data_IF_165741275679
#
_entry.id   IF_165741275679
#
_cell.length_a   1.000
_cell.length_b   1.000
_cell.length_c   1.000
_cell.angle_alpha   90.00
_cell.angle_beta   90.00
_cell.angle_gamma   90.00
#
_symmetry.space_group_name_H-M   'P 1'
#
loop_
_entity.id
_entity.type
_entity.pdbx_description
1 polymer ?
#
# COMPACT_ATOMS: atom_id res chain seq x y z
N UNK A 1 8.99 14.01 -9.41
CA UNK A 1 9.42 12.64 -9.21
C UNK A 1 10.71 12.06 -8.18
N UNK A 2 10.55 10.82 -8.00
CA UNK A 2 12.20 9.70 -7.49
C UNK A 2 12.09 9.00 -7.82
N UNK A 3 13.78 9.45 -8.33
CA UNK A 3 13.95 8.09 -9.14
C UNK A 3 14.02 6.69 -7.88
N UNK A 4 14.38 5.69 -7.97
CA UNK A 4 14.71 4.25 -7.32
C UNK A 4 16.21 4.45 -6.88
N UNK A 5 16.55 4.01 -5.94
CA UNK A 5 18.20 3.52 -5.73
C UNK A 5 18.74 3.20 -6.93
N UNK A 6 18.61 1.97 -7.17
CA UNK A 6 19.43 0.74 -7.94
C UNK A 6 19.00 1.00 -9.37
N UNK A 7 18.18 1.15 -9.92
CA UNK A 7 17.28 1.82 -11.26
C UNK A 7 17.14 3.87 -11.27
N UNK A 8 18.21 4.13 -11.68
CA UNK A 8 17.87 6.08 -11.68
C UNK A 8 17.15 6.06 -13.25
N UNK A 9 16.33 4.99 -13.92
CA UNK A 9 15.68 5.35 -14.81
C UNK A 9 14.25 5.35 -14.51
N UNK A 10 13.72 4.49 -13.38
CA UNK A 10 12.76 4.73 -12.84
C UNK A 10 11.89 5.57 -12.22
N UNK A 11 10.78 6.18 -12.29
CA UNK A 11 10.40 7.13 -11.79
C UNK A 11 8.83 7.30 -10.76
N UNK A 12 8.59 6.95 -9.96
CA UNK A 12 7.18 7.60 -9.18
C UNK A 12 6.66 8.55 -9.37
N UNK A 13 5.48 8.60 -9.67
CA UNK A 13 4.53 9.55 -9.38
C UNK A 13 3.25 9.78 -8.87
N UNK A 14 2.85 10.65 -7.99
CA UNK A 14 1.95 10.39 -7.27
C UNK A 14 1.40 11.77 -7.45
N UNK A 15 0.22 11.57 -7.48
CA UNK A 15 -1.07 12.35 -7.78
C UNK A 15 -2.58 12.38 -6.62
N UNK A 16 -2.48 13.55 -6.00
CA UNK A 16 -3.55 14.03 -5.03
C UNK A 16 -4.93 14.25 -5.23
N UNK A 17 -5.92 13.46 -5.69
CA UNK A 17 -6.95 13.33 -5.82
C UNK A 17 -7.97 14.27 -5.09
N UNK A 18 -8.66 15.82 -5.12
CA UNK A 18 -9.66 16.24 -4.00
C UNK A 18 -10.75 16.81 -4.48
N UNK A 19 -12.17 17.08 -3.53
CA UNK A 19 -13.42 17.09 -4.06
C UNK A 19 -13.74 16.04 -4.87
N UNK A 20 -13.24 14.65 -4.14
CA UNK A 20 -14.41 13.32 -4.62
C UNK A 20 -15.57 13.42 -3.40
N UNK A 21 -16.99 12.53 -3.96
CA UNK A 21 -17.45 12.29 -3.62
C UNK A 21 -17.72 10.90 -2.59
N UNK A 22 -18.02 10.69 -1.44
CA UNK A 22 -18.24 9.47 -0.44
C UNK A 22 -19.12 8.38 -1.38
N UNK A 23 -18.56 7.21 -1.13
CA UNK A 23 -19.41 5.97 -2.01
C UNK A 23 -19.43 6.66 -3.41
N UNK A 24 -18.18 6.54 -3.81
CA UNK A 24 -18.51 7.16 -5.24
C UNK A 24 -17.49 6.32 -6.37
N UNK A 25 -17.76 5.81 -7.14
CA UNK A 25 -17.27 5.06 -8.55
C UNK A 25 -16.21 6.09 -9.37
N UNK A 26 -15.22 6.37 -9.58
CA UNK A 26 -14.36 6.80 -10.64
C UNK A 26 -13.41 5.86 -11.28
N UNK A 27 -13.53 6.58 -12.87
CA UNK A 27 -12.94 5.92 -13.99
C UNK A 27 -11.40 6.89 -13.41
N UNK A 28 -10.21 6.05 -14.18
CA UNK A 28 -8.61 6.86 -13.85
C UNK A 28 -8.00 6.27 -15.46
N UNK A 29 -7.12 6.77 -15.93
CA UNK A 29 -6.14 6.45 -16.84
C UNK A 29 -5.09 7.08 -16.24
N UNK A 30 -3.22 6.65 -16.33
CA UNK A 30 -2.50 7.24 -16.34
C UNK A 30 -1.36 7.28 -17.70
N UNK A 31 -1.11 8.68 -17.47
CA UNK A 31 -0.25 8.36 -19.25
C UNK A 31 0.69 9.71 -18.87
N UNK A 32 0.88 9.91 -20.11
CA UNK A 32 1.94 11.26 -20.39
C UNK A 32 2.21 11.69 -21.65
N UNK A 33 1.02 13.18 -21.51
CA UNK A 33 0.98 13.82 -22.86
C UNK A 33 0.38 13.89 -23.94
N UNK A 34 0.57 12.50 -24.80
CA UNK A 34 0.20 12.42 -26.12
C UNK A 34 -0.85 11.39 -25.89
N UNK A 35 -1.94 11.27 -27.23
CA UNK A 35 -3.50 10.43 -26.89
C UNK A 35 -2.67 8.74 -27.14
N UNK A 36 -1.81 8.41 -27.00
CA UNK A 36 -1.28 7.42 -27.73
C UNK A 36 -0.68 6.69 -26.27
N UNK A 37 -0.67 7.63 -25.35
CA UNK A 37 0.61 6.72 -23.96
C UNK A 37 -0.48 6.48 -22.47
N UNK A 38 -1.49 6.23 -22.42
CA UNK A 38 -2.66 6.45 -21.80
C UNK A 38 -2.36 4.83 -21.67
N UNK A 39 -3.06 4.90 -20.03
CA UNK A 39 -3.14 3.20 -19.14
C UNK A 39 -5.02 2.55 -19.98
N UNK A 40 -5.05 1.33 -19.90
CA UNK A 40 -6.09 1.00 -20.10
C UNK A 40 -6.65 2.21 -18.44
N UNK A 41 -8.30 1.97 -19.03
CA UNK A 41 -8.86 2.28 -17.45
C UNK A 41 -9.42 1.61 -16.77
N UNK A 42 -9.10 2.36 -15.50
CA UNK A 42 -9.26 1.23 -14.26
C UNK A 42 -10.24 2.13 -13.57
N UNK A 43 -10.90 1.52 -12.00
CA UNK A 43 -11.83 2.17 -11.55
C UNK A 43 -11.48 2.24 -10.10
N UNK A 44 -11.75 3.02 -9.37
CA UNK A 44 -11.71 3.43 -8.14
C UNK A 44 -12.95 3.37 -7.16
N UNK A 45 -13.26 2.94 -6.10
CA UNK A 45 -14.56 3.61 -5.23
C UNK A 45 -13.81 4.10 -3.97
N UNK A 46 -14.50 5.23 -3.57
CA UNK A 46 -14.06 6.43 -2.26
C UNK A 46 -15.10 5.91 -1.41
N UNK A 47 -14.28 5.97 -0.47
CA UNK A 47 -14.77 5.19 1.09
C UNK A 47 -16.35 6.26 1.37
N UNK A 48 -16.75 5.55 2.54
CA UNK A 48 -18.20 5.83 2.22
C UNK A 48 -18.16 6.36 3.69
N UNK A 49 -19.55 7.60 3.22
CA UNK A 49 -19.32 9.21 4.90
C UNK A 49 -20.30 8.08 5.74
N UNK A 50 -20.94 7.30 5.95
CA UNK A 50 -21.78 6.86 6.67
C UNK A 50 -20.97 5.61 7.51
N UNK A 51 -21.35 5.37 8.55
CA UNK A 51 -20.68 3.90 9.27
C UNK A 51 -21.52 2.62 8.34
N UNK A 52 -21.15 1.62 7.86
CA UNK A 52 -21.68 0.95 7.02
C UNK A 52 -20.69 -0.17 6.91
N UNK A 53 -21.52 -1.47 6.89
CA UNK A 53 -20.26 -3.09 7.19
C UNK A 53 -19.47 -3.16 6.66
N UNK A 54 -18.06 -3.33 5.88
CA UNK A 54 -17.23 -3.65 5.18
C UNK A 54 -16.31 -5.16 5.27
N UNK A 55 -15.83 -5.18 3.99
CA UNK A 55 -14.95 -6.05 4.19
C UNK A 55 -13.59 -5.86 4.37
N UNK A 56 -12.50 -6.52 4.20
CA UNK A 56 -11.05 -6.18 4.03
C UNK A 56 -10.24 -7.58 3.44
N UNK A 57 -9.08 -7.85 2.62
CA UNK A 57 -8.24 -9.10 2.74
C UNK A 57 -7.02 -8.80 3.45
N UNK A 58 -6.46 -9.28 4.09
CA UNK A 58 -5.57 -9.43 4.95
C UNK A 58 -4.72 -10.37 4.28
N UNK A 59 -3.34 -10.00 3.93
CA UNK A 59 -2.15 -10.85 3.59
C UNK A 59 -0.85 -10.55 4.02
N UNK A 60 0.50 -11.60 3.51
CA UNK A 60 1.51 -11.33 3.62
C UNK A 60 2.54 -12.03 3.25
N UNK A 61 4.20 -12.12 2.94
CA UNK A 61 4.95 -13.53 2.64
C UNK A 61 4.63 -13.66 0.92
N UNK A 62 4.35 -12.40 0.06
CA UNK A 62 4.27 -12.39 -1.21
C UNK A 62 5.45 -12.65 -2.14
N UNK A 63 6.76 -12.52 -1.48
CA UNK A 63 7.91 -12.98 -1.60
C UNK A 63 8.32 -14.07 -2.07
N UNK A 64 7.79 -15.26 -1.72
CA UNK A 64 8.16 -16.72 -1.85
C UNK A 64 7.46 -17.21 -2.98
N UNK A 65 7.39 -16.21 -3.83
CA UNK A 65 7.00 -16.96 -5.36
C UNK A 65 5.71 -16.25 -5.99
N UNK A 66 6.03 -14.77 -7.21
CA UNK A 66 5.03 -14.03 -7.52
C UNK A 66 4.24 -14.86 -8.09
N UNK A 67 4.31 -15.89 -8.87
CA UNK A 67 3.28 -17.02 -9.84
C UNK A 67 1.87 -17.35 -8.83
N UNK A 68 2.49 -17.68 -7.51
CA UNK A 68 1.88 -18.30 -6.34
C UNK A 68 0.99 -17.09 -6.09
N UNK A 69 1.68 -16.07 -5.50
CA UNK A 69 1.12 -14.36 -5.30
C UNK A 69 0.14 -14.24 -5.95
N UNK A 70 0.12 -14.23 -7.66
CA UNK A 70 -0.75 -13.65 -8.31
C UNK A 70 -1.95 -14.61 -8.30
N UNK A 71 -1.76 -16.17 -8.22
CA UNK A 71 -3.08 -16.71 -7.99
C UNK A 71 -3.66 -16.34 -6.80
N UNK A 72 -3.00 -16.21 -5.46
CA UNK A 72 -3.75 -15.95 -4.23
C UNK A 72 -4.12 -14.52 -3.94
N UNK A 73 -3.62 -13.88 -4.72
CA UNK A 73 -4.15 -12.02 -4.58
C UNK A 73 -5.93 -12.56 -5.88
N UNK A 74 -5.62 -13.19 -6.86
CA UNK A 74 -6.94 -13.19 -8.03
C UNK A 74 -7.64 -13.68 -7.49
N UNK A 75 -7.22 -14.53 -6.80
CA UNK A 75 -8.14 -15.62 -6.07
C UNK A 75 -8.97 -14.98 -4.80
N UNK A 76 -8.47 -14.26 -3.88
CA UNK A 76 -9.20 -13.14 -3.05
C UNK A 76 -10.24 -12.46 -3.38
N UNK A 77 -9.81 -11.87 -5.18
CA UNK A 77 -10.35 -10.59 -5.40
C UNK A 77 -11.95 -10.84 -5.90
N UNK A 78 -11.51 -12.55 -6.73
CA UNK A 78 -12.96 -12.88 -7.01
C UNK A 78 -13.87 -13.34 -5.81
N UNK A 79 -13.17 -14.18 -5.33
CA UNK A 79 -13.76 -14.44 -4.10
C UNK A 79 -14.32 -13.32 -2.85
N UNK A 80 -14.02 -11.83 -2.84
CA UNK A 80 -14.50 -10.79 -2.12
C UNK A 80 -14.30 -9.78 -2.91
N UNK A 81 -15.08 -9.27 -4.01
CA UNK A 81 -14.54 -8.51 -4.70
C UNK A 81 -15.15 -7.01 -4.19
N UNK A 82 -15.63 -7.20 -3.29
CA UNK A 82 -16.45 -5.86 -2.40
C UNK A 82 -15.39 -5.40 -1.45
N UNK A 83 -14.28 -6.51 -1.13
CA UNK A 83 -13.20 -5.94 -0.16
C UNK A 83 -12.80 -4.56 -0.45
N UNK A 84 -12.99 -3.77 0.58
CA UNK A 84 -12.22 -2.66 0.40
C UNK A 84 -11.16 -2.22 0.40
N UNK A 85 -10.32 -2.81 0.86
CA UNK A 85 -8.98 -2.77 0.29
C UNK A 85 -8.20 -4.00 0.68
N UNK A 86 -6.63 -3.77 0.57
CA UNK A 86 -6.11 -5.05 1.05
C UNK A 86 -4.59 -4.75 1.83
N UNK A 87 -4.19 -5.43 3.19
CA UNK A 87 -3.62 -4.84 3.96
C UNK A 87 -2.49 -6.40 3.64
N UNK A 88 -1.02 -6.13 3.27
CA UNK A 88 -0.01 -6.52 3.23
C UNK A 88 0.76 -6.85 4.42
N UNK A 89 0.82 -7.35 5.31
CA UNK A 89 1.28 -7.54 6.69
C UNK A 89 2.74 -7.68 6.85
N UNK A 90 3.74 -7.47 5.72
CA UNK A 90 4.90 -7.39 5.41
C UNK A 90 5.35 -8.15 4.41
N UNK A 91 6.69 -8.71 4.11
CA UNK A 91 7.43 -9.40 3.35
C UNK A 91 6.50 -9.71 1.98
N UNK A 92 6.84 -8.29 1.21
CA UNK A 92 6.23 -8.20 0.22
C UNK A 92 7.15 -8.75 -0.53
N UNK A 93 8.09 -8.63 -0.66
CA UNK A 93 9.52 -8.80 -1.73
C UNK A 93 10.55 -9.44 -0.93
N UNK A 94 11.18 -10.11 -1.75
CA UNK A 94 12.37 -10.76 -1.31
C UNK A 94 13.74 -10.09 -0.97
N UNK A 95 13.99 -9.24 -1.30
CA UNK A 95 15.13 -8.11 -1.15
C UNK A 95 14.33 -7.17 -1.18
N UNK A 96 14.75 -6.36 -0.17
CA UNK A 96 13.50 -4.79 0.24
C UNK A 96 14.29 -3.96 -0.68
N UNK A 97 15.53 -3.89 -1.25
CA UNK A 97 16.20 -3.38 -1.81
C UNK A 97 16.73 -3.53 -3.49
N UNK A 98 15.87 -4.54 -3.88
CA UNK A 98 16.28 -4.52 -5.18
C UNK A 98 14.59 -4.78 -5.75
N UNK A 99 14.78 -3.33 -6.70
CA UNK A 99 13.58 -2.99 -7.55
C UNK A 99 12.70 -4.13 -8.34
N UNK A 100 13.41 -4.64 -9.09
CA UNK A 100 13.10 -5.97 -9.90
C UNK A 100 12.09 -7.07 -9.39
N UNK A 101 12.22 -7.00 -7.71
CA UNK A 101 11.02 -8.07 -6.76
C UNK A 101 10.21 -7.30 -6.92
N UNK A 102 10.43 -5.50 -6.33
CA UNK A 102 9.02 -5.04 -6.07
C UNK A 102 8.31 -4.59 -7.46
N UNK A 103 9.10 -4.59 -8.77
CA UNK A 103 7.96 -4.17 -10.18
C UNK A 103 7.45 -5.78 -10.10
N UNK A 104 7.70 -6.69 -10.18
CA UNK A 104 7.72 -8.47 -10.05
C UNK A 104 6.05 -8.33 -8.94
N UNK A 105 6.24 -8.05 -7.97
CA UNK A 105 5.44 -8.29 -6.92
C UNK A 105 4.22 -7.36 -7.31
N UNK A 106 4.36 -5.82 -7.81
CA UNK A 106 3.29 -5.15 -8.33
C UNK A 106 2.87 -5.68 -9.51
N UNK A 107 3.19 -6.12 -10.66
CA UNK A 107 2.74 -6.30 -12.21
C UNK A 107 1.93 -7.48 -11.43
N UNK A 108 1.86 -8.81 -10.81
CA UNK A 108 1.61 -10.16 -11.02
C UNK A 108 0.03 -9.47 -9.91
N UNK A 109 0.22 -8.49 -9.27
CA UNK A 109 -0.74 -7.78 -7.98
C UNK A 109 -1.62 -7.15 -9.06
N UNK A 110 -1.48 -6.50 -10.31
CA UNK A 110 -2.01 -5.11 -10.81
C UNK A 110 -3.46 -5.06 -11.05
N UNK A 111 -4.10 -5.96 -11.38
CA UNK A 111 -5.56 -6.61 -11.88
C UNK A 111 -6.37 -6.24 -10.59
N UNK A 112 -5.75 -6.24 -9.39
CA UNK A 112 -6.54 -6.06 -8.20
C UNK A 112 -5.81 -4.72 -7.33
N UNK A 113 -4.46 -4.24 -7.72
CA UNK A 113 -4.09 -2.89 -7.35
C UNK A 113 -4.28 -2.13 -7.76
N UNK A 114 -5.30 -2.07 -9.42
CA UNK A 114 -5.79 -1.23 -9.91
C UNK A 114 -6.98 -0.41 -9.86
N UNK A 115 -7.71 -1.41 -8.73
CA UNK A 115 -9.05 -1.35 -8.18
C UNK A 115 -9.44 -1.28 -6.66
N UNK A 116 -7.87 -1.67 -6.26
CA UNK A 116 -7.98 -1.86 -5.02
C UNK A 116 -6.84 -1.21 -4.29
N UNK A 117 -7.47 -0.65 -2.99
CA UNK A 117 -5.82 0.23 -2.30
C UNK A 117 -4.91 -0.96 -1.23
N UNK A 118 -4.13 -0.75 -2.22
CA UNK A 118 -2.76 -1.43 -1.08
C UNK A 118 -2.81 -0.85 0.02
N UNK A 119 -2.62 -1.16 1.31
CA UNK A 119 -2.62 -0.87 2.61
C UNK A 119 -1.22 -1.69 2.79
N UNK A 120 0.21 -1.27 2.89
CA UNK A 120 1.46 -2.08 2.74
C UNK A 120 2.16 -1.62 4.39
N UNK A 121 2.07 -2.84 4.98
CA UNK A 121 3.25 -2.65 6.09
C UNK A 121 4.44 -2.80 5.88
N UNK A 122 5.76 -2.89 6.92
CA UNK A 122 7.18 -3.48 6.45
C UNK A 122 7.43 -4.88 6.95
N UNK A 123 7.76 -5.68 6.60
CA UNK A 123 8.82 -6.91 6.90
C UNK A 123 10.19 -6.91 7.04
N UNK A 124 10.63 -8.16 8.02
CA UNK A 124 11.89 -8.24 7.51
C UNK A 124 12.83 -7.86 6.39
N UNK A 125 12.15 -8.67 5.61
CA UNK A 125 12.49 -8.28 3.63
C UNK A 125 12.67 -7.10 3.39
N UNK A 126 11.38 -6.51 3.43
CA UNK A 126 11.53 -4.82 3.29
C UNK A 126 13.09 -4.30 3.79
N UNK A 127 13.48 -4.76 5.22
CA UNK A 127 14.64 -3.80 5.48
C UNK A 127 16.06 -4.76 5.54
N UNK A 128 16.21 -5.44 4.42
CA UNK A 128 17.33 -5.98 3.96
C UNK A 128 17.82 -4.82 2.96
N UNK A 129 19.40 -4.95 3.48
CA UNK A 129 20.17 -3.56 3.67
C UNK A 129 20.03 -2.42 4.32
N UNK A 130 19.53 -2.47 5.60
CA UNK A 130 19.64 -1.97 6.34
C UNK A 130 18.18 -1.04 6.55
N UNK A 131 17.67 0.00 5.62
CA UNK A 131 16.70 0.58 5.70
C UNK A 131 15.65 0.34 4.78
N UNK A 132 14.24 0.73 4.64
CA UNK A 132 13.47 0.21 3.93
C UNK A 132 13.17 1.67 2.51
N UNK A 133 14.04 1.68 2.32
CA UNK A 133 14.26 2.63 1.41
C UNK A 133 13.27 2.85 0.12
N UNK A 134 13.84 1.85 -0.39
CA UNK A 134 12.59 1.55 -1.75
C UNK A 134 11.52 1.61 -1.67
N UNK A 135 11.12 1.05 -0.07
CA UNK A 135 9.24 1.07 -0.42
C UNK A 135 9.16 2.40 0.28
N UNK A 136 9.65 3.13 1.26
CA UNK A 136 9.73 4.65 0.87
C UNK A 136 9.42 5.50 -0.14
N UNK A 137 10.46 5.27 -0.92
CA UNK A 137 10.25 5.83 -2.65
C UNK A 137 9.25 5.08 -3.10
N UNK A 138 8.78 4.05 -3.12
CA UNK A 138 7.66 3.41 -3.91
C UNK A 138 5.91 4.06 -3.20
N UNK A 139 6.15 3.88 -1.75
CA UNK A 139 4.39 4.41 -1.22
C UNK A 139 4.55 5.79 -0.88
N UNK A 140 3.12 6.22 -0.93
CA UNK A 140 2.97 7.67 -0.04
C UNK A 140 2.15 7.34 0.76
N UNK A 141 2.45 7.11 1.89
CA UNK A 141 1.64 6.81 3.05
C UNK A 141 1.01 7.77 3.70
N UNK A 142 0.19 7.60 5.18
CA UNK A 142 -0.19 8.60 6.16
C UNK A 142 1.08 8.77 7.09
N UNK A 143 1.26 10.34 7.31
CA UNK A 143 2.93 10.34 8.33
C UNK A 143 2.74 11.30 9.37
N UNK A 144 1.15 10.31 10.00
CA UNK A 144 1.13 10.30 11.19
C UNK A 144 1.26 9.53 12.74
N UNK A 145 2.32 8.92 12.23
CA UNK A 145 2.86 8.19 13.07
C UNK A 145 3.91 8.95 14.48
N UNK A 146 4.62 7.53 15.20
CA UNK A 146 5.36 8.20 15.82
C UNK A 146 6.31 9.52 15.59
N UNK A 147 7.10 10.27 16.05
CA UNK A 147 7.57 11.48 15.75
C UNK A 147 9.28 11.10 15.80
N UNK A 148 9.74 9.99 16.31
CA UNK A 148 10.71 9.38 16.79
C UNK A 148 11.33 8.71 15.52
N UNK A 149 10.09 8.05 14.99
CA UNK A 149 9.93 7.42 13.39
C UNK A 149 10.13 7.77 12.81
N UNK A 150 11.11 7.53 11.21
CA UNK A 150 10.36 8.09 10.29
C UNK A 150 9.28 8.20 9.35
N UNK A 151 8.71 8.73 9.21
CA UNK A 151 7.69 8.85 8.56
C UNK A 151 7.07 7.84 7.52
N UNK A 152 5.69 7.41 7.12
CA UNK A 152 5.06 6.26 6.40
C UNK A 152 5.75 5.01 7.11
N UNK A 153 6.89 4.66 7.94
CA UNK A 153 6.98 3.09 8.53
C UNK A 153 5.73 2.98 9.09
N UNK A 154 5.52 3.36 10.00
CA UNK A 154 4.41 3.12 10.51
C UNK A 154 3.29 4.78 10.85
N UNK A 155 1.33 3.77 10.65
CA UNK A 155 0.94 4.56 10.32
C UNK A 155 -0.55 4.35 11.16
N UNK A 156 -1.46 5.22 10.76
CA UNK A 156 -2.95 5.01 11.20
C UNK A 156 -3.94 5.88 10.31
N UNK A 157 -4.94 4.58 10.07
CA UNK A 157 -6.32 5.16 8.96
C UNK A 157 -7.29 4.75 9.56
N UNK A 158 -8.47 5.65 9.30
CA UNK A 158 -9.89 4.93 9.72
C UNK A 158 -10.54 4.92 7.75
N UNK A 159 -11.52 3.51 8.87
CA UNK A 159 -12.73 3.47 7.59
C UNK A 159 -13.68 2.71 8.21
N UNK A 160 -15.16 3.29 7.91
CA UNK A 160 -16.54 3.10 8.83
C UNK A 160 -16.23 3.16 9.92
N UNK A 161 -16.39 2.43 10.80
CA UNK A 161 -15.86 2.34 12.45
C UNK A 161 -15.14 1.76 12.96
N UNK A 162 -13.87 1.63 12.08
CA UNK A 162 -12.59 0.99 12.65
C UNK A 162 -11.54 1.95 12.25
N UNK A 163 -10.55 1.55 13.43
CA UNK A 163 -9.72 2.10 12.79
C UNK A 163 -8.39 1.18 13.14
N UNK A 164 -7.02 1.26 11.96
CA UNK A 164 -6.22 0.29 11.51
C UNK A 164 -4.82 1.57 11.88
N UNK A 165 -4.06 0.60 12.55
CA UNK A 165 -2.80 0.57 13.47
C UNK A 165 -1.66 -0.51 12.48
N UNK A 166 -1.39 0.59 11.52
CA UNK A 166 0.32 -0.38 11.06
C UNK A 166 1.54 0.28 11.64
N UNK A 167 2.18 -1.28 12.13
CA UNK A 167 3.05 -1.17 12.76
C UNK A 167 4.35 -1.80 12.17
N UNK A 168 5.25 -1.13 12.33
CA UNK A 168 6.70 -1.63 12.21
C UNK A 168 7.77 -2.71 13.36
N UNK A 169 7.32 -3.90 13.14
CA UNK A 169 7.73 -4.85 14.34
C UNK A 169 9.07 -5.10 13.86
N UNK A 170 10.02 -4.75 12.86
CA UNK A 170 11.53 -4.30 12.77
C UNK A 170 12.06 -3.64 13.68
N UNK A 171 11.50 -2.13 14.07
CA UNK A 171 11.58 -1.53 15.03
C UNK A 171 11.64 -2.04 16.45
N UNK A 172 12.57 -1.36 17.14
CA UNK A 172 12.38 -1.89 19.01
C UNK A 172 10.69 -1.08 19.49
N UNK A 173 9.94 -2.02 20.18
CA UNK A 173 8.44 -1.53 20.32
C UNK A 173 8.27 -0.47 21.24
N UNK A 174 9.65 0.25 22.01
CA UNK A 174 9.27 1.44 22.64
C UNK A 174 9.07 2.23 21.63
N UNK A 175 9.77 2.47 20.61
CA UNK A 175 9.85 3.78 19.68
C UNK A 175 8.26 3.82 18.97
N UNK A 176 7.57 2.75 18.99
CA UNK A 176 5.85 2.66 18.97
C UNK A 176 5.53 3.03 19.90
N UNK A 177 5.04 2.93 21.21
CA UNK A 177 4.34 2.42 22.51
C UNK A 177 3.83 3.45 22.77
N UNK A 178 4.39 4.75 23.10
CA UNK A 178 4.01 5.88 23.39
C UNK A 178 3.27 6.91 22.46
N UNK A 179 3.05 6.56 21.07
CA UNK A 179 1.94 6.90 20.49
C UNK A 179 1.22 6.00 20.12
N UNK A 180 0.98 5.10 19.75
CA UNK A 180 0.40 4.02 19.88
C UNK A 180 -0.82 4.02 21.12
N UNK A 181 -0.26 4.55 22.35
CA UNK A 181 -1.14 3.96 23.38
C UNK A 181 -2.05 5.90 23.50
N UNK A 182 -1.36 6.62 22.69
CA UNK A 182 -1.76 7.99 22.95
C UNK A 182 -3.24 8.24 21.94
N UNK A 183 -2.81 7.68 20.67
CA UNK A 183 -3.75 7.57 19.49
C UNK A 183 -5.01 6.46 20.14
N UNK A 184 -4.47 5.32 21.16
CA UNK A 184 -5.66 4.84 21.08
C UNK A 184 -6.65 5.34 22.01
N UNK A 185 -6.01 6.54 23.34
CA UNK A 185 -6.97 7.07 24.29
C UNK A 185 -7.78 8.53 24.01
N UNK A 186 -7.37 8.72 22.31
CA UNK A 186 -7.62 10.20 22.05
C UNK A 186 -9.61 9.48 21.14
#
# INVERSE_FOLDING_TARGET
NTNYVNDPMTHRHTANLTGLEPDTTYLYSVGQGSDENWSELSEFTTAPAKTEPFSFVYMGDAQNGFQRWRSMITGAFRKRPDAAFYIMAGDLVDRGNDIDDWDNMLHHARDVYNQRTLIPAIGNHEIQGGQPTTYLQLFDLPKNGPEKVEPERCYTFKYSNAEFFILDTTLPANQQHEWLEKVLKA
#
